data_IF_054233915000
#
_entry.id   IF_054233915000
#
_cell.length_a   1.000
_cell.length_b   1.000
_cell.length_c   1.000
_cell.angle_alpha   90.00
_cell.angle_beta   90.00
_cell.angle_gamma   90.00
#
_symmetry.space_group_name_H-M   'P 1'
#
loop_
_entity.id
_entity.type
_entity.pdbx_description
1 polymer ?
#
# COMPACT_ATOMS: atom_id res chain seq x y z
N UNK A 1 -28.34 -16.78 -28.88
CA UNK A 1 -27.12 -16.38 -27.68
C UNK A 1 -27.48 -14.96 -28.23
N UNK A 2 -27.47 -14.05 -27.39
CA UNK A 2 -27.86 -12.42 -27.47
C UNK A 2 -26.58 -11.65 -27.66
N UNK A 3 -26.61 -11.02 -29.14
CA UNK A 3 -25.62 -10.56 -29.54
C UNK A 3 -25.02 -9.61 -28.35
N UNK A 4 -23.84 -9.58 -27.86
CA UNK A 4 -23.01 -8.77 -26.60
C UNK A 4 -22.85 -7.80 -27.62
N UNK A 5 -23.38 -6.02 -27.32
CA UNK A 5 -22.90 -4.78 -27.16
C UNK A 5 -21.45 -4.66 -27.60
N UNK A 6 -20.54 -4.17 -28.82
CA UNK A 6 -19.17 -3.82 -28.82
C UNK A 6 -18.50 -3.18 -27.48
N UNK A 7 -19.76 -2.81 -26.76
CA UNK A 7 -19.16 -1.81 -25.57
C UNK A 7 -19.06 -2.59 -24.42
N UNK A 8 -20.08 -3.61 -24.34
CA UNK A 8 -19.87 -4.91 -23.50
C UNK A 8 -18.98 -5.81 -23.72
N UNK A 9 -18.55 -5.92 -24.63
CA UNK A 9 -17.10 -6.88 -26.00
C UNK A 9 -15.66 -6.12 -24.76
N UNK A 10 -16.01 -4.85 -25.47
CA UNK A 10 -14.50 -3.76 -24.85
C UNK A 10 -14.32 -4.36 -23.08
N UNK A 11 -15.66 -4.09 -22.33
CA UNK A 11 -15.76 -3.87 -20.63
C UNK A 11 -15.30 -5.64 -20.27
N UNK A 12 -16.04 -6.58 -20.71
CA UNK A 12 -15.67 -8.29 -20.72
C UNK A 12 -14.25 -8.39 -20.67
N UNK A 13 -13.90 -8.21 -22.01
CA UNK A 13 -11.87 -7.97 -22.64
C UNK A 13 -11.04 -7.18 -21.26
N UNK A 14 -11.36 -5.88 -20.80
CA UNK A 14 -10.63 -5.52 -19.82
C UNK A 14 -11.12 -6.00 -18.55
N UNK A 15 -12.08 -6.58 -18.09
CA UNK A 15 -12.51 -7.19 -16.90
C UNK A 15 -11.75 -8.28 -16.49
N UNK A 16 -11.15 -9.15 -17.95
CA UNK A 16 -10.33 -10.07 -17.96
C UNK A 16 -8.60 -10.33 -17.54
N UNK A 17 -8.48 -9.27 -17.95
CA UNK A 17 -7.26 -8.71 -17.77
C UNK A 17 -6.59 -8.22 -15.69
N UNK A 18 -7.94 -7.96 -15.48
CA UNK A 18 -8.49 -7.46 -13.64
C UNK A 18 -9.12 -8.70 -13.26
N UNK A 19 -9.57 -9.77 -13.27
CA UNK A 19 -10.19 -10.35 -12.37
C UNK A 19 -10.54 -10.34 -11.10
N UNK A 20 -9.45 -9.71 -10.39
CA UNK A 20 -9.36 -9.78 -8.65
C UNK A 20 -9.62 -7.94 -8.67
N UNK A 21 -10.48 -7.03 -9.41
CA UNK A 21 -10.13 -5.85 -8.92
C UNK A 21 -11.65 -5.09 -9.94
N UNK A 22 -12.20 -4.38 -9.09
CA UNK A 22 -14.18 -3.71 -9.31
C UNK A 22 -13.19 -2.64 -10.43
N UNK A 23 -13.71 -3.16 -11.99
CA UNK A 23 -13.80 -2.26 -12.54
C UNK A 23 -14.74 -0.82 -12.89
N UNK A 24 -14.04 0.22 -12.36
CA UNK A 24 -14.84 1.73 -12.78
C UNK A 24 -14.36 1.49 -14.37
N UNK A 25 -15.83 1.69 -15.09
CA UNK A 25 -15.22 1.50 -16.80
C UNK A 25 -15.84 2.88 -17.02
N UNK A 26 -15.15 4.12 -17.73
CA UNK A 26 -15.51 4.85 -17.65
C UNK A 26 -16.64 5.17 -18.94
N UNK A 27 -18.25 5.62 -18.77
CA UNK A 27 -19.09 5.44 -19.53
C UNK A 27 -19.73 7.25 -19.40
N UNK A 28 -19.47 8.21 -20.70
CA UNK A 28 -19.73 9.83 -20.70
C UNK A 28 -19.67 9.88 -19.28
N UNK A 29 -20.33 10.66 -18.24
CA UNK A 29 -19.62 11.16 -16.77
C UNK A 29 -19.89 10.48 -16.04
N UNK A 30 -20.27 9.18 -16.18
CA UNK A 30 -20.21 8.06 -14.67
C UNK A 30 -18.54 7.09 -15.16
N UNK A 31 -18.26 6.81 -14.04
CA UNK A 31 -17.97 5.10 -14.02
C UNK A 31 -19.11 4.25 -13.77
N UNK A 32 -19.25 3.39 -14.67
CA UNK A 32 -20.33 2.24 -14.80
C UNK A 32 -19.50 0.89 -14.68
N UNK A 33 -20.24 0.18 -13.31
CA UNK A 33 -19.75 -1.28 -13.05
C UNK A 33 -20.99 -2.03 -13.28
N UNK A 34 -20.50 -3.14 -13.99
CA UNK A 34 -21.13 -4.66 -14.56
C UNK A 34 -21.23 -5.65 -14.02
N UNK A 35 -22.16 -6.56 -13.79
CA UNK A 35 -22.26 -7.61 -13.44
C UNK A 35 -22.07 -7.67 -11.48
N UNK A 36 -20.80 -9.26 -11.34
CA UNK A 36 -20.76 -9.28 -10.11
C UNK A 36 -20.20 -7.86 -9.44
N UNK A 37 -19.50 -6.98 -9.93
CA UNK A 37 -18.65 -6.06 -9.93
C UNK A 37 -19.62 -4.88 -8.83
N UNK A 38 -20.75 -4.71 -9.76
CA UNK A 38 -21.99 -4.25 -9.33
C UNK A 38 -22.99 -4.14 -8.21
N UNK A 39 -22.89 -5.72 -7.92
CA UNK A 39 -23.33 -6.19 -7.40
C UNK A 39 -22.47 -5.71 -5.64
N UNK A 40 -21.18 -6.22 -5.90
CA UNK A 40 -20.25 -6.02 -4.83
C UNK A 40 -20.03 -4.70 -4.66
N UNK A 41 -20.20 -3.47 -5.60
CA UNK A 41 -19.89 -2.13 -5.14
C UNK A 41 -21.07 -1.27 -4.67
N UNK A 42 -22.34 -1.73 -5.47
CA UNK A 42 -23.58 -0.85 -4.64
C UNK A 42 -23.49 -2.13 -3.20
N UNK A 43 -23.71 -2.57 -2.41
CA UNK A 43 -23.17 -3.40 -1.56
C UNK A 43 -22.92 -2.20 -0.60
N UNK A 44 -21.05 -2.24 -1.21
CA UNK A 44 -20.73 -1.56 0.10
C UNK A 44 -20.33 -0.12 0.00
N UNK A 45 -20.59 0.80 -1.13
CA UNK A 45 -21.12 1.92 -1.12
C UNK A 45 -22.62 2.63 -1.24
N UNK A 46 -23.25 1.58 -0.47
CA UNK A 46 -24.70 2.10 -1.01
C UNK A 46 -25.50 2.67 -1.50
N UNK A 47 -25.17 2.20 -2.60
CA UNK A 47 -25.81 3.42 -4.13
C UNK A 47 -26.70 1.78 -4.77
N UNK A 48 -27.46 2.84 -5.37
CA UNK A 48 -28.45 2.09 -6.11
C UNK A 48 -28.36 0.70 -7.25
N UNK A 49 -28.38 -0.43 -6.98
CA UNK A 49 -28.53 -1.53 -7.98
C UNK A 49 -29.29 -1.39 -8.79
N UNK A 50 -29.23 -1.23 -10.34
CA UNK A 50 -30.15 -1.15 -10.63
C UNK A 50 -29.42 -2.60 -12.23
N UNK A 51 -30.50 -2.05 -13.67
CA UNK A 51 -30.27 -3.49 -14.75
C UNK A 51 -30.03 -2.55 -16.13
N UNK A 52 -29.11 -2.80 -17.08
CA UNK A 52 -29.33 -2.74 -18.48
C UNK A 52 -30.04 -3.54 -18.93
N UNK A 53 -31.06 -3.14 -20.10
CA UNK A 53 -31.94 -4.04 -20.23
C UNK A 53 -33.32 -4.41 -19.69
N UNK A 54 -33.52 -3.91 -18.86
CA UNK A 54 -34.92 -4.57 -18.14
C UNK A 54 -36.49 -4.77 -18.76
N UNK A 55 -36.40 -6.21 -18.14
CA UNK A 55 -37.22 -6.98 -19.33
C UNK A 55 -36.74 -8.16 -20.25
N UNK A 56 -35.80 -7.90 -20.57
CA UNK A 56 -34.99 -8.90 -20.99
C UNK A 56 -34.77 -10.28 -21.06
N UNK A 57 -34.70 -11.51 -21.12
CA UNK A 57 -34.18 -12.34 -21.15
C UNK A 57 -32.82 -12.73 -20.37
N UNK A 58 -31.93 -11.58 -20.80
CA UNK A 58 -30.36 -11.34 -19.79
C UNK A 58 -30.46 -9.81 -19.18
N UNK A 59 -30.83 -9.49 -18.27
CA UNK A 59 -30.45 -8.38 -17.19
C UNK A 59 -29.16 -8.24 -16.36
N UNK A 60 -28.43 -7.13 -17.30
CA UNK A 60 -27.29 -7.23 -16.81
C UNK A 60 -27.36 -6.02 -15.34
N UNK A 61 -26.65 -6.65 -14.39
CA UNK A 61 -26.56 -5.78 -13.21
C UNK A 61 -25.44 -4.61 -13.11
N UNK A 62 -25.95 -3.74 -12.86
CA UNK A 62 -25.40 -1.67 -13.05
C UNK A 62 -25.46 -1.00 -11.98
N UNK A 63 -24.49 -0.59 -11.81
CA UNK A 63 -24.46 0.31 -10.74
C UNK A 63 -23.15 1.43 -11.02
N UNK A 64 -23.21 2.72 -10.68
CA UNK A 64 -22.47 3.81 -11.30
C UNK A 64 -22.03 4.81 -10.39
N UNK A 65 -21.24 5.96 -10.59
CA UNK A 65 -20.77 6.72 -9.59
C UNK A 65 -20.62 7.85 -10.46
N UNK A 66 -20.94 9.17 -10.30
CA UNK A 66 -20.20 10.46 -11.46
C UNK A 66 -18.42 10.35 -11.51
N UNK A 67 -17.98 10.51 -12.44
CA UNK A 67 -16.45 10.42 -12.70
C UNK A 67 -15.60 11.70 -11.92
N UNK A 68 -16.29 12.86 -11.76
CA UNK A 68 -15.75 14.48 -10.77
C UNK A 68 -15.82 13.71 -9.77
N UNK A 69 -16.36 12.82 -8.88
CA UNK A 69 -16.68 12.55 -7.45
C UNK A 69 -16.46 11.41 -7.64
N UNK A 70 -15.65 10.51 -8.19
CA UNK A 70 -15.43 9.10 -7.62
C UNK A 70 -14.70 8.53 -6.53
N UNK A 71 -13.77 9.42 -5.97
CA UNK A 71 -12.53 9.51 -4.99
C UNK A 71 -13.12 8.67 -3.74
N UNK A 72 -14.28 9.65 -3.31
CA UNK A 72 -14.63 8.78 -1.69
C UNK A 72 -15.35 7.51 -2.17
N UNK A 73 -15.77 7.15 -3.22
CA UNK A 73 -16.63 5.71 -3.42
C UNK A 73 -15.12 4.76 -3.78
N UNK A 74 -14.01 5.07 -4.64
CA UNK A 74 -13.05 4.19 -4.64
C UNK A 74 -12.30 4.33 -3.22
N UNK A 75 -12.39 4.65 -2.06
CA UNK A 75 -11.75 4.94 -1.24
C UNK A 75 -12.31 4.01 0.00
N UNK A 76 -13.71 4.20 -0.49
CA UNK A 76 -14.82 3.19 0.31
C UNK A 76 -14.43 1.89 -0.01
N UNK A 77 -14.56 1.45 -1.20
CA UNK A 77 -14.60 0.12 -1.61
C UNK A 77 -12.73 -0.99 -1.21
N UNK A 78 -12.10 0.99 -1.58
CA UNK A 78 -10.30 0.25 -1.34
C UNK A 78 -10.28 -0.21 0.35
N UNK A 79 -11.15 0.82 1.60
CA UNK A 79 -11.23 0.64 3.09
C UNK A 79 -11.86 -1.06 3.31
N UNK A 80 -12.73 -1.40 2.35
CA UNK A 80 -13.36 -2.74 2.05
C UNK A 80 -12.32 -3.84 2.26
N UNK A 81 -11.13 -3.71 1.19
CA UNK A 81 -10.39 -4.71 0.88
C UNK A 81 -10.49 -4.91 -0.47
N UNK A 82 -11.31 -4.43 -1.22
CA UNK A 82 -11.57 -4.34 -2.45
C UNK A 82 -10.06 -3.92 -3.65
N UNK A 83 -9.75 -3.92 -4.34
CA UNK A 83 -9.19 -3.36 -5.61
C UNK A 83 -9.57 -2.81 -6.44
N UNK A 84 -9.70 -1.33 -6.91
CA UNK A 84 -10.20 -0.54 -7.79
C UNK A 84 -9.49 -0.61 -9.57
N UNK A 85 -10.00 -1.05 -10.65
CA UNK A 85 -9.42 -0.97 -11.58
C UNK A 85 -10.17 0.54 -12.97
N UNK A 86 -9.35 1.99 -12.49
CA UNK A 86 -9.96 2.64 -13.29
C UNK A 86 -9.71 2.78 -14.64
N UNK A 87 -10.68 2.60 -15.20
CA UNK A 87 -10.85 2.17 -16.86
C UNK A 87 -11.13 3.85 -17.45
N UNK A 88 -10.06 4.58 -18.34
CA UNK A 88 -10.65 5.68 -18.82
C UNK A 88 -10.67 5.72 -20.18
N UNK A 89 -11.05 6.52 -21.11
CA UNK A 89 -11.20 6.94 -22.40
C UNK A 89 -10.27 7.15 -23.28
N UNK A 90 -8.92 6.82 -23.45
CA UNK A 90 -7.84 7.00 -24.49
C UNK A 90 -7.55 7.29 -25.81
N UNK A 91 -9.10 7.53 -26.19
CA UNK A 91 -8.95 8.36 -27.49
C UNK A 91 -10.27 9.73 -27.11
N UNK A 92 -9.96 10.24 -28.09
CA UNK A 92 -10.91 11.46 -28.19
C UNK A 92 -12.36 10.72 -28.43
N UNK A 93 -13.63 11.02 -28.34
CA UNK A 93 -14.68 10.52 -28.69
C UNK A 93 -15.25 11.42 -29.78
N UNK A 94 -14.55 12.45 -30.40
CA UNK A 94 -15.00 13.35 -31.64
C UNK A 94 -13.99 12.62 -33.13
N UNK A 95 -12.93 12.03 -32.67
CA UNK A 95 -12.11 11.32 -33.67
C UNK A 95 -12.44 9.75 -33.34
N UNK A 96 -13.38 9.49 -32.99
CA UNK A 96 -13.00 8.04 -32.97
C UNK A 96 -14.27 7.30 -34.18
N UNK A 97 -13.35 6.46 -34.51
CA UNK A 97 -14.31 5.73 -35.97
C UNK A 97 -15.00 4.20 -35.19
N UNK A 98 -16.26 4.57 -34.45
CA UNK A 98 -17.05 3.36 -33.73
C UNK A 98 -16.75 3.49 -31.93
N UNK A 99 -16.75 2.62 -31.46
CA UNK A 99 -16.60 2.65 -29.86
C UNK A 99 -15.71 3.33 -29.66
N UNK A 100 -15.35 4.29 -28.72
CA UNK A 100 -14.26 5.55 -28.22
C UNK A 100 -12.96 3.32 -27.24
N UNK A 101 -12.20 3.93 -28.07
CA UNK A 101 -11.33 2.93 -27.10
C UNK A 101 -10.53 3.60 -25.52
N UNK A 102 -11.20 2.47 -24.80
CA UNK A 102 -10.68 2.13 -23.09
C UNK A 102 -9.94 1.43 -22.64
N UNK A 103 -8.68 2.19 -21.70
CA UNK A 103 -7.71 1.58 -21.15
C UNK A 103 -7.86 1.21 -19.37
N UNK A 104 -7.10 0.58 -18.86
CA UNK A 104 -7.06 0.77 -17.15
C UNK A 104 -5.78 1.67 -17.37
N UNK A 105 -6.19 2.91 -16.61
CA UNK A 105 -5.20 3.86 -16.46
C UNK A 105 -4.07 4.04 -15.09
N UNK A 106 -4.76 3.30 -14.21
CA UNK A 106 -4.67 2.66 -12.63
C UNK A 106 -5.05 2.01 -11.75
N UNK A 107 -5.14 0.83 -10.94
CA UNK A 107 -5.55 0.16 -10.45
C UNK A 107 -5.20 0.83 -8.68
N UNK A 108 -6.22 1.21 -8.12
CA UNK A 108 -5.89 1.40 -6.85
C UNK A 108 -6.39 0.27 -5.26
N UNK A 109 -5.08 0.40 -4.62
CA UNK A 109 -4.90 -0.88 -4.26
C UNK A 109 -5.38 0.02 -2.38
N UNK A 110 -5.32 -0.99 -1.00
CA UNK A 110 -5.22 -0.41 0.30
C UNK A 110 -3.35 0.38 0.26
N UNK A 111 -2.68 -0.37 -0.26
CA UNK A 111 -1.11 0.19 -0.01
C UNK A 111 -0.89 0.96 -1.03
N UNK A 112 -2.04 1.53 -2.06
CA UNK A 112 -1.83 2.32 -3.21
C UNK A 112 -2.80 3.73 -2.98
N UNK A 113 -3.35 3.74 -2.03
CA UNK A 113 -4.05 5.27 -1.96
C UNK A 113 -3.27 6.37 -1.88
N UNK A 114 -3.35 7.03 -2.59
CA UNK A 114 -2.85 8.67 -2.14
C UNK A 114 -3.86 9.48 -1.60
N UNK A 115 -4.90 9.48 -1.75
CA UNK A 115 -5.67 10.13 -1.41
C UNK A 115 -5.73 10.69 -0.06
N UNK A 116 -5.57 12.01 0.35
CA UNK A 116 -4.80 13.01 1.53
C UNK A 116 -6.22 12.78 2.61
N UNK A 117 -7.80 13.26 1.63
CA UNK A 117 -8.71 13.36 2.21
C UNK A 117 -9.64 11.55 2.71
N UNK A 118 -9.18 10.46 2.40
CA UNK A 118 -9.27 9.24 2.93
C UNK A 118 -8.13 8.33 3.75
N UNK A 119 -6.63 9.05 4.03
CA UNK A 119 -5.65 8.48 4.81
C UNK A 119 -5.69 9.60 5.59
N UNK A 120 -5.61 8.93 7.15
CA UNK A 120 -4.67 9.65 8.00
C UNK A 120 -3.57 10.48 8.01
N UNK A 121 -3.30 11.50 7.38
CA UNK A 121 -1.61 11.69 7.02
C UNK A 121 -0.62 11.62 8.56
N UNK A 122 -1.41 11.90 9.76
CA UNK A 122 -0.48 11.12 10.39
C UNK A 122 -0.32 9.68 10.84
N UNK A 123 -0.54 8.82 9.95
CA UNK A 123 0.33 7.41 9.20
C UNK A 123 0.81 7.30 8.42
N UNK A 124 1.36 6.63 8.21
CA UNK A 124 2.19 5.78 6.92
C UNK A 124 1.22 4.55 6.43
N UNK A 125 0.99 4.78 5.10
CA UNK A 125 0.29 3.74 4.55
C UNK A 125 1.51 2.96 3.81
N UNK A 126 1.48 2.08 4.42
CA UNK A 126 2.46 1.02 3.59
C UNK A 126 2.62 -0.10 2.94
N UNK A 127 2.99 -0.26 1.36
CA UNK A 127 2.76 -1.45 0.76
C UNK A 127 4.09 -1.98 1.32
N UNK A 128 4.14 -3.16 1.46
CA UNK A 128 5.29 -4.07 2.01
C UNK A 128 4.96 -5.62 1.23
N UNK A 129 6.58 -6.02 1.37
CA UNK A 129 6.61 -7.28 0.53
C UNK A 129 8.01 -8.11 0.92
N UNK A 130 7.34 -9.57 1.11
CA UNK A 130 8.21 -10.32 2.05
C UNK A 130 8.16 -11.75 1.25
N UNK A 131 9.35 -11.78 1.53
CA UNK A 131 10.05 -12.99 0.69
C UNK A 131 10.97 -13.77 1.02
N UNK A 132 10.70 -15.17 1.34
CA UNK A 132 11.70 -16.20 2.05
C UNK A 132 12.02 -16.62 1.11
N UNK A 133 14.05 -17.01 1.87
CA UNK A 133 15.04 -17.35 0.73
C UNK A 133 15.54 -18.78 1.34
N UNK A 134 16.46 -19.47 0.45
CA UNK A 134 16.62 -20.54 0.84
C UNK A 134 17.71 -21.05 1.97
N UNK A 135 18.26 -19.77 2.89
CA UNK A 135 19.16 -19.62 3.48
C UNK A 135 18.29 -19.70 4.44
N UNK A 136 16.72 -19.63 4.83
CA UNK A 136 16.33 -19.13 5.65
C UNK A 136 16.21 -18.43 6.50
N UNK A 137 16.69 -16.78 5.43
CA UNK A 137 16.04 -15.71 6.27
C UNK A 137 15.11 -15.22 5.03
N UNK A 138 14.59 -13.92 5.55
CA UNK A 138 13.35 -13.21 5.07
C UNK A 138 13.64 -11.67 4.47
N UNK A 139 13.64 -11.74 3.15
CA UNK A 139 13.57 -10.25 2.68
C UNK A 139 12.03 -9.40 2.74
N UNK A 140 11.99 -8.19 3.57
CA UNK A 140 11.68 -7.07 3.63
C UNK A 140 11.54 -6.34 3.06
N UNK A 141 10.27 -5.72 2.05
CA UNK A 141 10.50 -4.46 1.42
C UNK A 141 9.47 -3.48 1.92
N UNK A 142 9.83 -2.47 2.48
CA UNK A 142 8.24 -1.65 2.56
C UNK A 142 8.17 -0.45 1.87
N UNK A 143 6.96 0.13 1.21
CA UNK A 143 6.89 1.62 0.50
C UNK A 143 5.88 2.04 1.31
N UNK A 144 5.94 3.46 1.30
CA UNK A 144 4.88 4.63 1.17
C UNK A 144 4.59 5.72 0.41
N UNK A 145 3.81 5.35 -0.59
CA UNK A 145 4.15 6.11 -1.73
C UNK A 145 3.36 7.57 -1.71
N UNK A 146 3.06 7.74 -0.57
CA UNK A 146 2.38 9.40 -0.12
C UNK A 146 3.72 10.31 0.78
N UNK A 147 4.76 9.52 0.83
CA UNK A 147 5.57 9.61 1.38
C UNK A 147 7.05 10.23 0.49
N UNK A 148 6.93 9.07 -0.27
CA UNK A 148 8.26 8.67 -1.59
C UNK A 148 8.97 7.22 -0.55
N UNK A 149 8.85 6.98 0.81
CA UNK A 149 10.21 5.92 1.79
C UNK A 149 10.04 5.04 1.40
N UNK A 150 11.15 4.31 0.83
CA UNK A 150 11.56 3.01 0.39
C UNK A 150 12.63 2.48 1.10
N UNK A 151 12.11 1.16 2.05
CA UNK A 151 12.97 0.78 2.66
C UNK A 151 13.27 -0.81 2.61
N UNK A 152 14.62 -1.43 2.68
CA UNK A 152 14.29 -2.98 3.08
C UNK A 152 15.32 -3.69 4.26
N UNK A 153 15.17 -4.66 4.33
CA UNK A 153 16.36 -5.26 5.53
C UNK A 153 15.94 -6.67 5.21
N UNK A 154 17.08 -7.44 5.42
CA UNK A 154 17.09 -9.21 5.86
C UNK A 154 16.69 -9.44 7.40
N UNK A 155 15.91 -10.26 7.70
CA UNK A 155 15.60 -10.86 9.09
C UNK A 155 15.74 -12.11 9.16
N UNK A 156 16.36 -12.72 10.14
CA UNK A 156 17.07 -14.47 10.28
C UNK A 156 16.00 -15.28 10.76
N UNK A 157 14.99 -14.84 11.27
CA UNK A 157 13.64 -15.54 12.02
C UNK A 157 12.32 -15.22 11.71
N UNK A 158 11.19 -15.91 12.19
CA UNK A 158 9.84 -15.48 11.65
C UNK A 158 9.90 -14.49 12.20
N UNK A 159 10.16 -14.35 14.22
CA UNK A 159 9.37 -13.76 14.98
C UNK A 159 9.79 -12.56 14.67
N UNK A 160 11.46 -12.17 14.39
CA UNK A 160 11.88 -10.64 13.98
C UNK A 160 10.60 -10.41 12.13
N UNK A 161 10.19 -11.36 11.97
CA UNK A 161 9.75 -11.05 10.79
C UNK A 161 8.02 -10.56 11.22
N UNK A 162 7.47 -11.34 11.69
CA UNK A 162 6.25 -11.23 12.48
C UNK A 162 6.14 -9.94 13.33
N UNK A 163 7.55 -9.41 14.20
CA UNK A 163 7.49 -8.35 14.96
C UNK A 163 8.01 -6.93 13.66
N UNK A 164 8.41 -7.36 12.75
CA UNK A 164 8.49 -6.26 11.34
C UNK A 164 6.81 -5.76 10.63
N UNK A 165 5.73 -6.91 10.47
CA UNK A 165 4.58 -6.61 9.77
C UNK A 165 3.89 -5.97 10.84
N UNK A 166 3.96 -6.74 12.18
CA UNK A 166 3.01 -5.67 13.31
C UNK A 166 3.62 -4.13 13.17
N UNK A 167 5.01 -3.90 13.74
CA UNK A 167 5.67 -2.87 13.83
C UNK A 167 5.23 -1.61 12.95
N UNK A 168 5.41 -1.74 11.30
CA UNK A 168 4.85 -1.50 10.02
C UNK A 168 3.54 -1.20 10.04
N UNK A 169 2.38 -1.84 10.38
CA UNK A 169 1.51 -2.42 10.22
C UNK A 169 0.97 -1.82 8.69
N UNK A 170 1.28 -2.63 7.51
CA UNK A 170 1.32 -2.25 6.34
C UNK A 170 -0.63 -2.29 6.12
N UNK A 171 -0.70 -1.87 5.31
CA UNK A 171 -2.43 -1.85 4.27
C UNK A 171 -2.43 -2.93 3.36
N UNK A 172 -1.21 -3.41 2.74
CA UNK A 172 -0.90 -4.37 2.04
C UNK A 172 0.02 -4.93 1.86
N UNK A 173 0.10 -6.08 1.67
CA UNK A 173 1.14 -7.65 1.72
C UNK A 173 1.51 -7.94 0.69
N UNK A 174 3.16 -8.23 -0.35
CA UNK A 174 3.17 -8.70 -1.27
C UNK A 174 3.84 -9.99 -1.11
N UNK A 175 3.26 -11.31 -1.52
CA UNK A 175 4.07 -12.79 -1.65
C UNK A 175 4.25 -13.05 -2.85
N UNK A 176 5.20 -13.89 -3.06
CA UNK A 176 5.21 -15.30 -4.46
C UNK A 176 3.99 -15.74 -4.35
N UNK A 177 3.35 -16.61 -5.55
CA UNK A 177 2.76 -17.53 -6.12
C UNK A 177 3.73 -18.44 -5.55
N UNK A 178 2.65 -19.79 -5.22
CA UNK A 178 3.28 -21.03 -5.16
C UNK A 178 3.45 -21.34 -3.83
N UNK A 179 4.13 -22.89 -3.21
CA UNK A 179 4.34 -23.16 -2.34
C UNK A 179 5.06 -22.09 -0.97
N UNK A 180 5.95 -21.88 -1.79
CA UNK A 180 6.73 -20.55 -0.88
C UNK A 180 5.90 -19.83 -0.74
N UNK A 181 5.65 -19.00 -1.28
CA UNK A 181 4.50 -18.27 -0.99
C UNK A 181 3.60 -18.26 0.32
N UNK A 182 2.60 -19.39 -0.33
CA UNK A 182 1.45 -20.18 0.52
C UNK A 182 2.04 -20.56 2.11
N UNK A 183 3.39 -21.20 1.91
CA UNK A 183 3.76 -21.12 3.16
C UNK A 183 4.53 -20.33 4.15
N UNK A 184 4.79 -19.33 3.47
CA UNK A 184 4.98 -18.17 4.25
C UNK A 184 3.86 -17.21 5.10
N UNK A 185 2.57 -17.30 4.31
CA UNK A 185 1.29 -16.98 4.40
C UNK A 185 0.93 -18.00 6.13
N UNK A 186 0.85 -19.00 5.64
CA UNK A 186 0.35 -20.30 6.89
C UNK A 186 1.79 -19.35 7.88
N UNK A 187 2.66 -19.96 7.66
CA UNK A 187 4.11 -19.16 8.88
C UNK A 187 3.67 -17.89 9.91
N UNK A 188 3.33 -16.92 9.15
CA UNK A 188 2.71 -15.67 9.52
C UNK A 188 1.10 -15.47 9.62
N UNK A 189 0.75 -16.23 9.46
CA UNK A 189 -0.89 -16.22 9.43
C UNK A 189 -1.59 -14.71 10.74
N UNK A 190 -1.04 -15.07 12.03
CA UNK A 190 -1.43 -14.21 13.04
C UNK A 190 -0.72 -12.84 12.99
N UNK A 191 0.06 -12.59 11.94
CA UNK A 191 0.57 -11.34 11.71
C UNK A 191 0.03 -10.80 10.39
N UNK A 192 -0.38 -11.65 9.37
CA UNK A 192 -1.10 -10.81 8.46
C UNK A 192 -2.77 -11.17 8.87
N UNK A 193 -3.03 -11.40 9.84
CA UNK A 193 -4.66 -11.50 9.88
C UNK A 193 -5.41 -10.13 9.40
N UNK A 194 -6.13 -9.58 8.96
CA UNK A 194 -6.96 -8.16 8.39
C UNK A 194 -6.41 -7.67 7.58
N UNK A 195 -4.90 -8.10 7.35
CA UNK A 195 -4.04 -7.70 5.87
C UNK A 195 -4.21 -8.25 4.68
N UNK A 196 -4.37 -7.09 3.92
CA UNK A 196 -4.73 -7.51 1.99
C UNK A 196 -3.54 -7.72 1.69
N UNK A 197 -3.50 -9.90 1.33
CA UNK A 197 -2.19 -10.34 1.26
C UNK A 197 -2.71 -10.41 -0.83
N UNK A 198 -1.93 -10.01 -1.27
CA UNK A 198 -1.74 -10.39 -2.78
C UNK A 198 -0.58 -11.13 -2.95
N UNK A 199 -0.79 -11.91 -4.34
CA UNK A 199 -0.05 -12.67 -4.72
C UNK A 199 1.01 -12.57 -6.17
N UNK A 200 2.38 -12.54 -6.08
CA UNK A 200 2.87 -12.10 -7.41
C UNK A 200 3.33 -13.07 -8.01
N UNK A 201 3.63 -13.50 -9.51
CA UNK A 201 4.37 -14.34 -10.22
C UNK A 201 5.82 -14.19 -9.57
N UNK A 202 6.11 -15.53 -9.93
CA UNK A 202 8.00 -16.11 -9.25
C UNK A 202 8.91 -15.29 -10.05
N UNK A 203 8.69 -14.75 -11.16
CA UNK A 203 9.47 -14.18 -11.67
C UNK A 203 9.78 -12.65 -11.86
N UNK A 204 8.46 -12.51 -11.07
CA UNK A 204 8.68 -10.75 -9.95
C UNK A 204 9.75 -11.11 -9.07
N UNK A 205 10.28 -11.93 -8.58
CA UNK A 205 11.11 -11.98 -7.42
C UNK A 205 12.59 -12.14 -7.92
N UNK A 206 12.45 -12.51 -9.12
CA UNK A 206 13.92 -13.37 -9.80
C UNK A 206 15.35 -11.88 -9.28
N UNK A 207 16.13 -12.21 -9.07
CA UNK A 207 17.28 -11.21 -8.70
C UNK A 207 17.75 -10.03 -9.50
N UNK A 208 18.32 -10.71 -10.72
CA UNK A 208 19.34 -9.77 -11.73
C UNK A 208 17.84 -8.89 -11.96
N UNK A 209 16.96 -9.09 -12.20
CA UNK A 209 15.67 -8.26 -12.49
C UNK A 209 15.26 -7.19 -11.53
N UNK A 210 15.25 -7.71 -9.89
CA UNK A 210 15.28 -6.69 -9.08
C UNK A 210 16.67 -5.91 -9.12
N UNK A 211 17.60 -6.19 -9.54
CA UNK A 211 18.85 -4.91 -9.80
C UNK A 211 18.48 -4.11 -10.65
N UNK A 212 18.63 -4.35 -12.07
CA UNK A 212 18.10 -3.94 -13.01
C UNK A 212 16.84 -3.16 -12.70
N UNK A 213 15.95 -3.42 -11.77
CA UNK A 213 14.54 -2.00 -12.24
C UNK A 213 14.85 -1.06 -10.63
N UNK A 214 15.75 -1.40 -10.02
CA UNK A 214 16.42 -0.88 -9.15
C UNK A 214 17.44 0.62 -9.27
N UNK A 215 18.03 -0.10 -10.30
CA UNK A 215 18.97 0.69 -10.79
C UNK A 215 18.30 1.67 -12.15
N UNK A 216 17.15 0.93 -12.75
CA UNK A 216 16.52 1.66 -13.73
C UNK A 216 15.87 2.82 -12.95
N UNK A 217 15.33 2.67 -11.86
CA UNK A 217 13.94 3.27 -11.18
C UNK A 217 14.97 4.87 -10.16
N UNK A 218 16.59 5.34 -10.04
CA UNK A 218 17.00 5.05 -9.16
C UNK A 218 18.35 5.58 -10.01
N UNK A 219 18.58 6.45 -11.16
CA UNK A 219 19.54 6.44 -11.85
C UNK A 219 20.99 6.99 -11.25
N UNK A 220 20.70 7.91 -10.49
CA UNK A 220 21.91 8.58 -9.59
C UNK A 220 22.41 7.46 -8.69
N UNK A 221 22.06 6.52 -8.50
CA UNK A 221 22.75 5.81 -7.15
C UNK A 221 23.11 4.21 -7.75
N UNK A 222 23.86 3.69 -6.74
CA UNK A 222 24.18 2.50 -6.80
C UNK A 222 23.65 1.27 -6.08
N UNK A 223 24.22 -0.21 -6.03
CA UNK A 223 23.89 -0.98 -5.28
C UNK A 223 24.32 -0.91 -3.82
N UNK A 224 25.43 -0.50 -4.33
CA UNK A 224 26.04 0.10 -2.79
C UNK A 224 25.85 1.32 -2.11
N UNK A 225 25.20 2.44 -2.77
CA UNK A 225 24.50 3.41 -2.24
C UNK A 225 23.55 2.91 -1.50
N UNK A 226 22.68 2.05 -1.70
CA UNK A 226 21.31 1.07 -1.07
C UNK A 226 21.81 0.77 -0.20
N UNK A 227 23.29 0.08 0.17
CA UNK A 227 23.37 -0.71 1.30
C UNK A 227 23.13 -2.26 1.49
N UNK A 228 22.64 -2.60 0.23
CA UNK A 228 21.87 -4.11 0.39
C UNK A 228 22.30 -5.37 -0.87
N UNK A 229 23.77 -4.50 -1.01
CA UNK A 229 24.41 -5.27 -2.33
C UNK A 229 24.38 -7.02 -1.88
N UNK A 230 24.56 -7.25 -0.59
CA UNK A 230 25.10 -8.12 -0.10
C UNK A 230 23.67 -9.02 0.95
N UNK A 231 22.76 -8.56 0.36
CA UNK A 231 21.24 -8.68 0.95
C UNK A 231 20.25 -8.81 -0.08
N UNK A 232 20.21 -10.20 -0.64
CA UNK A 232 19.70 -10.96 -1.79
C UNK A 232 18.05 -11.13 -1.47
N UNK A 233 17.41 -11.50 -0.88
CA UNK A 233 15.91 -11.10 -0.54
C UNK A 233 15.59 -10.07 -0.14
N UNK A 234 16.20 -8.97 0.40
CA UNK A 234 15.54 -7.78 0.50
C UNK A 234 15.56 -6.69 -0.76
N UNK A 235 16.48 -7.04 -1.67
CA UNK A 235 16.78 -6.77 -3.22
C UNK A 235 15.84 -7.40 -4.02
N UNK A 236 15.53 -8.77 -4.19
CA UNK A 236 14.35 -9.09 -4.72
C UNK A 236 13.06 -9.12 -4.18
N UNK A 237 12.79 -8.57 -2.74
CA UNK A 237 11.76 -8.14 -2.49
C UNK A 237 11.23 -6.76 -2.94
N UNK A 238 12.29 -5.82 -2.67
CA UNK A 238 12.31 -4.84 -3.38
C UNK A 238 11.78 -4.76 -4.87
N UNK A 239 12.32 -5.69 -5.49
CA UNK A 239 12.19 -5.71 -6.88
C UNK A 239 10.66 -6.31 -7.29
N UNK A 240 9.89 -6.76 -6.27
CA UNK A 240 8.42 -7.19 -6.13
C UNK A 240 7.73 -6.06 -6.32
N UNK A 241 7.87 -4.99 -5.11
CA UNK A 241 7.32 -3.79 -4.60
C UNK A 241 7.55 -2.54 -6.46
N UNK A 242 8.77 -2.26 -6.56
CA UNK A 242 8.78 -1.78 -8.33
C UNK A 242 7.93 -2.66 -9.13
N UNK A 243 7.82 -3.85 -9.36
CA UNK A 243 7.04 -4.71 -10.06
C UNK A 243 5.89 -4.48 -9.95
N UNK A 244 5.35 -4.25 -9.17
CA UNK A 244 4.17 -4.00 -8.71
C UNK A 244 3.52 -2.73 -8.97
N UNK A 245 4.47 -1.74 -8.08
CA UNK A 245 4.26 -0.42 -9.03
C UNK A 245 3.63 0.15 -10.42
N UNK A 246 4.80 -0.65 -10.91
CA UNK A 246 4.65 -0.33 -12.77
C UNK A 246 3.31 -1.16 -13.12
N UNK A 247 3.07 -2.30 -12.65
CA UNK A 247 1.64 -2.56 -13.09
C UNK A 247 0.72 -2.24 -12.71
N UNK A 248 0.37 -1.42 -12.00
CA UNK A 248 -0.71 -0.96 -11.24
C UNK A 248 -0.79 0.59 -10.90
N UNK A 249 0.19 1.89 -11.24
CA UNK A 249 0.63 3.02 -11.19
C UNK A 249 0.37 2.82 -13.38
N UNK A 250 0.90 2.01 -13.80
CA UNK A 250 1.26 2.50 -15.43
C UNK A 250 2.11 4.07 -15.50
N UNK A 251 2.27 4.40 -14.68
CA UNK A 251 3.11 5.91 -14.94
C UNK A 251 4.55 6.01 -13.85
N UNK A 252 4.85 7.42 -14.08
CA UNK A 252 6.12 7.43 -13.27
C UNK A 252 6.07 7.26 -11.97
N UNK A 253 7.07 6.41 -10.93
CA UNK A 253 7.08 6.45 -9.53
C UNK A 253 8.29 7.62 -8.95
N UNK A 254 8.83 8.58 -10.00
CA UNK A 254 9.78 9.33 -9.68
C UNK A 254 9.63 9.97 -8.42
N UNK A 255 8.56 9.94 -7.85
CA UNK A 255 8.42 10.91 -6.20
C UNK A 255 8.99 9.73 -5.41
N UNK A 256 9.27 8.72 -5.40
CA UNK A 256 10.34 7.43 -4.38
C UNK A 256 11.62 8.23 -4.46
N UNK A 257 11.66 8.24 -2.74
CA UNK A 257 13.20 8.35 -2.74
C UNK A 257 14.00 7.18 -2.87
N UNK A 258 15.47 7.12 -3.05
CA UNK A 258 16.32 6.31 -3.09
C UNK A 258 15.81 4.75 -1.63
N UNK A 259 16.34 3.67 -2.11
CA UNK A 259 15.86 2.84 -1.66
C UNK A 259 17.14 2.85 -0.26
N UNK A 260 16.46 2.36 1.00
CA UNK A 260 17.19 2.63 1.83
C UNK A 260 17.42 0.94 2.65
N UNK A 261 18.53 0.81 3.18
CA UNK A 261 18.39 -0.51 3.92
C UNK A 261 18.63 0.39 5.48
N UNK A 262 17.95 -0.52 6.37
CA UNK A 262 17.61 -0.22 7.83
C UNK A 262 18.15 -2.09 8.59
N UNK A 263 18.47 -1.74 9.81
CA UNK A 263 18.79 -3.26 10.54
C UNK A 263 17.91 -2.84 12.02
N UNK A 264 16.89 -4.57 11.73
CA UNK A 264 16.11 -4.22 13.16
C UNK A 264 16.84 -4.43 14.32
N UNK A 265 18.18 -4.98 14.40
CA UNK A 265 18.86 -4.66 15.84
C UNK A 265 19.09 -3.22 16.16
N UNK A 266 18.97 -2.47 15.35
CA UNK A 266 19.00 -1.13 15.84
C UNK A 266 18.23 -0.44 17.12
N UNK A 267 16.88 -1.37 16.80
CA UNK A 267 15.90 -1.01 17.89
C UNK A 267 15.37 -2.13 19.14
N UNK A 268 15.45 -1.66 20.02
CA UNK A 268 14.53 -3.05 20.59
C UNK A 268 13.16 -3.75 20.16
N UNK A 269 13.20 -5.01 19.96
CA UNK A 269 12.15 -5.53 19.61
C UNK A 269 11.40 -5.85 20.63
N UNK A 270 10.17 -5.15 20.05
CA UNK A 270 8.84 -5.02 20.77
C UNK A 270 7.77 -6.30 19.93
N UNK A 271 7.35 -7.28 21.00
CA UNK A 271 6.58 -8.09 20.44
C UNK A 271 4.68 -7.67 20.17
N UNK A 272 4.07 -8.23 19.69
CA UNK A 272 2.80 -7.50 19.63
C UNK A 272 1.75 -7.75 21.03
N UNK A 273 2.11 -8.61 21.85
CA UNK A 273 1.69 -8.35 22.80
C UNK A 273 2.50 -7.68 23.61
N UNK A 274 3.70 -7.03 23.88
CA UNK A 274 4.02 -6.18 24.53
C UNK A 274 3.48 -4.90 24.04
N UNK A 275 3.70 -5.01 22.58
CA UNK A 275 2.85 -3.51 22.00
C UNK A 275 1.57 -2.87 22.37
N UNK A 276 0.55 -4.19 22.16
CA UNK A 276 -0.90 -3.99 22.67
C UNK A 276 -0.78 -3.93 24.22
N UNK A 277 -0.38 -4.58 25.15
CA UNK A 277 -0.27 -4.19 26.96
C UNK A 277 -0.15 -3.40 27.08
N UNK A 278 1.09 -2.31 26.65
CA UNK A 278 1.40 -0.89 26.75
C UNK A 278 0.84 -0.19 26.09
N UNK A 279 0.26 -0.76 25.26
CA UNK A 279 -0.88 0.44 24.57
C UNK A 279 -0.19 1.56 24.00
N UNK A 280 0.74 1.38 23.34
CA UNK A 280 1.74 2.30 22.74
C UNK A 280 1.03 3.20 22.49
N UNK A 281 0.12 2.73 21.16
CA UNK A 281 -0.32 3.69 19.81
C UNK A 281 -2.16 3.21 20.04
N UNK A 282 -3.00 2.46 20.30
CA UNK A 282 -3.64 2.23 20.29
C UNK A 282 -4.77 1.46 22.17
N UNK A 283 -5.37 1.55 22.38
CA UNK A 283 -6.70 1.54 23.45
C UNK A 283 -6.59 -0.23 23.40
N UNK A 284 -6.39 -1.15 24.51
CA UNK A 284 -6.87 -2.48 24.44
C UNK A 284 -8.34 -2.04 24.36
N UNK A 285 -9.47 -1.00 25.08
CA UNK A 285 -10.70 -1.09 25.34
C UNK A 285 -11.71 -0.80 23.95
N UNK A 286 -10.93 0.04 23.23
CA UNK A 286 -11.75 0.32 22.20
C UNK A 286 -10.80 0.63 20.59
N UNK A 287 -9.65 0.00 20.89
CA UNK A 287 -8.71 0.38 19.57
C UNK A 287 -8.64 1.75 19.56
N UNK A 288 -8.99 2.36 20.24
CA UNK A 288 -9.32 4.13 19.52
C UNK A 288 -7.48 4.68 20.31
N UNK A 289 -7.17 5.57 19.58
CA UNK A 289 -5.86 6.49 19.72
C UNK A 289 -5.84 7.29 21.02
N UNK A 290 -7.26 7.35 21.43
CA UNK A 290 -7.38 8.68 23.03
C UNK A 290 -7.04 7.49 23.94
N UNK A 291 -6.57 7.52 25.44
CA UNK A 291 -5.82 6.98 26.18
C UNK A 291 -4.74 6.04 25.94
N UNK A 292 -4.56 6.03 24.96
CA UNK A 292 -2.81 5.38 24.63
C UNK A 292 -1.58 6.24 24.58
N UNK A 293 -0.23 5.62 24.90
CA UNK A 293 0.40 6.49 25.03
C UNK A 293 1.06 7.54 24.30
N UNK A 294 0.80 7.56 22.77
CA UNK A 294 0.96 7.99 21.51
C UNK A 294 -0.34 9.32 21.81
N UNK A 295 -1.81 8.86 22.29
CA UNK A 295 -2.63 9.92 22.37
C UNK A 295 -2.31 10.93 23.30
N UNK A 296 -1.67 10.39 24.28
CA UNK A 296 -1.26 11.74 25.63
C UNK A 296 0.06 12.38 25.02
N UNK A 297 1.02 11.72 24.29
CA UNK A 297 2.18 12.39 24.04
C UNK A 297 1.88 13.47 22.96
N UNK A 298 1.21 12.69 21.78
CA UNK A 298 1.69 13.67 20.30
C UNK A 298 0.83 14.99 20.34
N UNK A 299 1.12 15.83 20.56
CA UNK A 299 1.60 17.61 20.47
C UNK A 299 2.26 18.05 19.31
N UNK A 300 2.15 17.18 18.07
CA UNK A 300 3.09 17.71 16.74
C UNK A 300 1.67 18.33 15.95
N UNK A 301 2.91 19.51 15.57
CA UNK A 301 1.94 20.27 14.62
C UNK A 301 1.48 19.68 13.06
N UNK A 302 3.10 19.41 12.86
CA UNK A 302 2.93 18.56 11.09
C UNK A 302 2.58 17.23 11.08
N UNK A 303 1.91 16.77 10.03
CA UNK A 303 1.78 15.05 9.66
C UNK A 303 3.06 14.38 9.93
N UNK A 304 4.30 15.52 9.03
CA UNK A 304 5.81 14.66 9.50
C UNK A 304 6.14 14.38 10.82
N UNK A 305 5.98 14.92 11.40
CA UNK A 305 6.09 14.84 13.02
C UNK A 305 5.35 14.10 13.72
N UNK A 306 3.89 13.77 13.61
CA UNK A 306 3.16 13.04 13.84
C UNK A 306 3.78 11.25 13.76
N UNK A 307 4.64 11.11 12.17
CA UNK A 307 4.64 10.11 11.94
C UNK A 307 6.14 9.53 12.51
N UNK A 308 6.73 10.93 12.62
CA UNK A 308 8.15 10.42 13.13
C UNK A 308 8.34 10.18 14.68
N UNK A 309 7.32 10.69 15.37
CA UNK A 309 6.67 10.25 16.67
C UNK A 309 6.08 9.06 16.85
N UNK A 310 5.53 8.65 16.25
CA UNK A 310 4.67 7.15 16.04
C UNK A 310 5.97 6.36 15.80
N UNK A 311 7.07 6.52 14.79
CA UNK A 311 8.07 5.64 14.27
C UNK A 311 8.78 5.43 15.60
N UNK A 312 9.37 6.86 16.59
CA UNK A 312 10.11 6.50 17.40
C UNK A 312 9.46 5.92 18.42
N UNK A 313 8.43 6.08 19.01
CA UNK A 313 7.59 4.43 19.71
C UNK A 313 7.54 3.22 19.58
N UNK A 314 7.51 3.20 18.36
CA UNK A 314 6.86 1.74 18.14
C UNK A 314 8.57 1.36 17.49
N UNK A 315 9.92 1.70 17.47
CA UNK A 315 10.99 1.54 17.62
C UNK A 315 12.22 2.40 18.54
N UNK A 316 12.34 1.57 19.69
CA UNK A 316 12.48 2.25 20.59
C UNK A 316 14.06 1.85 20.24
N UNK A 317 15.39 3.40 19.91
CA UNK A 317 16.52 2.64 20.24
C UNK A 317 17.03 1.87 21.26
N UNK A 318 18.17 1.16 21.62
CA UNK A 318 19.09 0.59 22.02
C UNK A 318 20.58 1.01 22.16
N UNK A 319 20.74 1.36 20.91
CA UNK A 319 22.23 2.45 21.27
C UNK A 319 22.06 3.71 22.29
N UNK A 320 22.83 3.47 23.14
CA UNK A 320 22.46 4.28 24.26
C UNK A 320 23.50 5.69 23.83
N UNK A 321 24.47 5.83 23.12
CA UNK A 321 25.04 7.31 22.34
C UNK A 321 23.46 8.28 21.64
N UNK A 322 23.33 7.37 20.28
CA UNK A 322 21.81 7.48 20.00
C UNK A 322 20.67 8.35 20.46
N UNK A 323 20.14 7.72 21.81
CA UNK A 323 19.31 8.05 23.01
C UNK A 323 19.68 9.70 23.52
N UNK A 324 21.05 9.57 24.05
CA UNK A 324 21.48 10.80 24.43
C UNK A 324 21.53 11.78 23.19
N UNK A 325 21.77 11.74 22.29
CA UNK A 325 21.79 12.67 21.53
C UNK A 325 20.15 12.66 20.91
N UNK A 326 19.36 12.72 21.21
CA UNK A 326 17.68 12.94 21.11
C UNK A 326 17.74 13.79 22.59
N UNK A 327 18.14 13.22 23.30
CA UNK A 327 17.41 13.84 24.70
C UNK A 327 18.30 15.08 24.39
N UNK A 328 20.09 15.55 24.08
CA UNK A 328 20.28 16.78 23.87
C UNK A 328 19.80 17.92 23.05
N UNK A 329 19.16 17.27 21.92
CA UNK A 329 18.14 18.00 20.81
C UNK A 329 16.90 18.35 21.57
N UNK A 330 16.18 17.70 22.13
CA UNK A 330 15.04 17.84 22.74
C UNK A 330 15.20 19.05 24.17
N UNK A 331 16.40 18.76 25.19
CA UNK A 331 16.79 19.18 26.26
C UNK A 331 16.99 21.14 25.53
N UNK A 332 17.87 21.23 24.48
CA UNK A 332 17.95 22.28 23.94
C UNK A 332 16.81 22.98 23.26
N UNK A 333 15.86 22.48 23.12
CA UNK A 333 14.35 22.78 22.17
C UNK A 333 13.66 23.39 23.70
N UNK A 334 13.35 22.50 24.76
CA UNK A 334 13.03 23.24 25.36
C UNK A 334 13.30 24.42 26.18
N UNK A 335 14.61 24.68 26.25
CA UNK A 335 15.63 26.00 26.58
C UNK A 335 15.03 26.83 25.35
N UNK A 336 15.25 26.79 24.67
CA UNK A 336 15.15 27.81 23.51
C UNK A 336 13.72 28.11 23.02
N UNK A 337 12.66 28.53 24.13
CA UNK A 337 11.20 28.60 23.18
C UNK A 337 10.81 29.14 22.01
N UNK A 338 12.25 30.43 21.74
CA UNK A 338 11.77 31.15 20.61
C UNK A 338 11.61 30.05 19.21
N UNK A 339 13.12 29.53 19.18
CA UNK A 339 13.57 28.46 18.37
C UNK A 339 12.50 27.29 18.02
N UNK A 340 12.04 27.08 19.05
CA UNK A 340 10.86 25.97 18.73
C UNK A 340 9.40 26.61 18.56
N UNK A 341 9.23 27.50 18.66
CA UNK A 341 7.83 28.67 18.67
C UNK A 341 8.13 28.57 16.57
N UNK A 342 9.74 29.23 16.17
CA UNK A 342 9.85 29.22 15.06
C UNK A 342 9.72 27.82 14.19
N UNK A 343 9.85 26.92 14.60
CA UNK A 343 10.01 25.25 13.95
C UNK A 343 8.49 25.24 14.02
N UNK A 344 7.80 25.73 14.52
CA UNK A 344 6.50 24.86 14.99
C UNK A 344 5.70 25.65 14.15
N UNK A 345 5.61 26.99 13.40
CA UNK A 345 5.15 27.84 12.54
C UNK A 345 5.23 27.64 10.82
#
# INVERSE_FOLDING_TARGET
MAKTTPMMQQYLEIKSEYPDAILFFRLGDFYEMFMEDAVVAARVLDITLTSRNKGAAAEIPLCGVPFHSCQPYVAKLVQNGHKVAICEQVEDPKQAKGIVKRAVVRVVTPGLVVDTDTLDPRRNNYLMALLPDKNGCYGVACVDITTGEFRVTELLDRESTAGEIISRDPAEVLVVEGESGDSLVDLLQGSLQGRNVNRLPEWAAVEDRARQMLLESFPDSSMESFGCHDMPAAVRAAGMILYYLEETQKGSISHLQPLQTYHVRDHMVLDDFTRRNLELTETLHDGGRRGSLLGVMDRTVTAMGARKLRHWMTHPLVDRQRIEERHVAVEELVRESLCRDDLRR
#
